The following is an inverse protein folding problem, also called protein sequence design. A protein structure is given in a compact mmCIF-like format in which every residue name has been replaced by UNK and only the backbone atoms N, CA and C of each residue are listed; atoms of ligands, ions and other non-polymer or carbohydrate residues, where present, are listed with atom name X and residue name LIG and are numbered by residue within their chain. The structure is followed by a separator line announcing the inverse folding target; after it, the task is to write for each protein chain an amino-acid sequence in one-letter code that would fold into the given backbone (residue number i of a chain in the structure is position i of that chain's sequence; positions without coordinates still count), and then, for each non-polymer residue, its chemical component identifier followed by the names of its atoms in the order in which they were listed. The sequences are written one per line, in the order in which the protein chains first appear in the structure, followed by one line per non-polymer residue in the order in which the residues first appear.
data_IF_023569551856
#
_entry.id   IF_023569551856
#
_cell.length_a   1.000
_cell.length_b   1.000
_cell.length_c   1.000
_cell.angle_alpha   90.00
_cell.angle_beta   90.00
_cell.angle_gamma   90.00
#
_symmetry.space_group_name_H-M   'P 1'
#
loop_
_entity.id
_entity.type
_entity.pdbx_description
1 polymer ?
#
# COMPACT_ATOMS: atom_id res chain seq x y z
N UNK A 1 8.76 -20.40 17.07
CA UNK A 1 7.29 -19.84 16.80
C UNK A 1 7.23 -21.48 15.92
N UNK A 2 5.68 -21.69 15.72
CA UNK A 2 5.55 -22.96 15.09
C UNK A 2 4.57 -22.25 13.91
N UNK A 3 4.99 -23.38 12.63
CA UNK A 3 4.59 -23.22 11.23
C UNK A 3 3.16 -22.47 11.21
N UNK A 4 2.10 -22.73 11.95
CA UNK A 4 0.75 -22.19 12.42
C UNK A 4 0.86 -20.97 12.80
N UNK A 5 1.94 -20.71 14.02
CA UNK A 5 1.83 -19.03 13.94
C UNK A 5 2.44 -17.94 13.17
N UNK A 6 3.01 -18.75 12.39
CA UNK A 6 3.86 -17.79 10.92
C UNK A 6 2.86 -17.71 10.28
N UNK A 7 2.12 -18.93 9.77
CA UNK A 7 1.00 -18.62 8.84
C UNK A 7 -0.74 -17.63 9.23
N UNK A 8 -0.48 -18.07 10.57
CA UNK A 8 -1.09 -16.64 11.09
C UNK A 8 -0.99 -15.30 11.24
N UNK A 9 0.24 -14.97 11.26
CA UNK A 9 0.76 -13.66 11.22
C UNK A 9 1.22 -13.18 9.90
N UNK A 10 1.33 -13.79 9.23
CA UNK A 10 1.36 -13.41 7.77
C UNK A 10 0.00 -13.08 6.94
N UNK A 11 -1.08 -14.12 7.81
CA UNK A 11 -2.69 -13.71 6.87
C UNK A 11 -3.25 -12.47 7.08
N UNK A 12 -2.84 -11.93 9.06
CA UNK A 12 -3.50 -11.47 9.76
C UNK A 12 -2.71 -9.91 8.63
N UNK A 13 -1.13 -10.27 9.16
CA UNK A 13 -0.50 -8.72 8.35
C UNK A 13 -1.08 -8.49 6.29
N UNK A 14 -1.06 -9.76 5.71
CA UNK A 14 -2.03 -9.09 4.19
C UNK A 14 -3.15 -8.75 4.57
N UNK A 15 -4.35 -9.11 5.47
CA UNK A 15 -5.49 -8.85 5.40
C UNK A 15 -5.72 -7.36 6.50
N UNK A 16 -5.11 -7.31 7.27
CA UNK A 16 -5.18 -5.88 8.13
C UNK A 16 -4.37 -4.81 7.03
N UNK A 17 -3.20 -5.08 6.85
CA UNK A 17 -2.47 -4.07 5.72
C UNK A 17 -3.34 -3.98 4.65
N UNK A 18 -4.61 -4.72 4.08
CA UNK A 18 -5.25 -4.15 2.79
C UNK A 18 -6.32 -3.69 3.26
N UNK A 19 -6.39 -4.02 4.56
CA UNK A 19 -7.81 -2.76 5.04
C UNK A 19 -7.37 -1.67 5.37
N UNK A 20 -6.10 -1.47 5.91
CA UNK A 20 -5.18 -0.40 6.39
C UNK A 20 -5.26 0.42 4.20
N UNK A 21 -4.63 -0.31 3.77
CA UNK A 21 -4.68 0.78 2.31
C UNK A 21 -6.01 0.87 1.64
N UNK A 22 -7.23 0.02 2.28
CA UNK A 22 -8.58 0.76 1.60
C UNK A 22 -8.72 1.61 2.36
N UNK A 23 -8.62 1.26 3.38
CA UNK A 23 -8.97 2.72 4.97
C UNK A 23 -8.34 3.87 4.20
N UNK A 24 -6.99 3.96 4.03
CA UNK A 24 -6.57 5.42 3.67
C UNK A 24 -6.94 6.18 2.75
N UNK A 25 -7.29 5.27 1.43
CA UNK A 25 -7.33 5.86 0.20
C UNK A 25 -9.08 6.66 0.64
N UNK A 26 -10.08 5.42 1.13
CA UNK A 26 -11.55 6.34 1.70
C UNK A 26 -11.63 7.31 2.49
N UNK A 27 -10.72 7.16 3.46
CA UNK A 27 -11.19 8.54 4.57
C UNK A 27 -10.21 9.50 4.39
N UNK A 28 -9.47 9.61 3.02
CA UNK A 28 -8.47 10.78 2.65
C UNK A 28 -9.21 11.85 2.59
N UNK A 29 -9.23 13.43 2.63
CA UNK A 29 -9.70 14.53 2.58
C UNK A 29 -9.57 14.51 0.76
N UNK A 30 -10.03 14.00 0.32
CA UNK A 30 -10.21 14.18 -1.37
C UNK A 30 -10.72 15.64 -1.85
N UNK A 31 -9.69 16.39 -2.52
CA UNK A 31 -10.45 17.77 -3.21
C UNK A 31 -9.02 18.50 -3.05
N UNK A 32 -8.38 18.97 -2.37
CA UNK A 32 -7.01 19.26 -2.38
C UNK A 32 -5.76 18.79 -1.93
N UNK A 33 -4.69 18.17 -2.37
CA UNK A 33 -3.80 18.03 -1.64
C UNK A 33 -2.74 19.12 -1.13
N UNK A 34 -3.10 19.85 -1.14
CA UNK A 34 -2.70 21.44 -0.32
C UNK A 34 -3.59 21.79 0.57
N UNK A 35 -3.13 22.82 1.30
CA UNK A 35 -3.65 23.85 2.54
C UNK A 35 -3.32 23.95 4.05
N UNK A 36 -3.08 24.02 4.65
CA UNK A 36 -2.87 23.96 6.03
C UNK A 36 -4.14 23.81 6.71
N UNK A 37 -5.38 24.19 6.41
CA UNK A 37 -6.29 23.96 7.12
C UNK A 37 -6.49 21.77 7.27
N UNK A 38 -5.97 21.38 6.02
CA UNK A 38 -6.23 20.08 5.55
C UNK A 38 -5.35 19.11 6.42
N UNK A 39 -4.22 19.56 6.29
CA UNK A 39 -2.88 19.13 6.33
C UNK A 39 -2.61 18.75 8.29
N UNK A 40 -3.94 20.00 9.09
CA UNK A 40 -3.60 19.57 10.53
C UNK A 40 -5.10 18.52 10.60
N UNK A 41 -5.97 18.59 9.82
CA UNK A 41 -7.45 17.84 10.29
C UNK A 41 -6.75 16.70 10.95
N UNK A 42 -7.89 16.34 11.98
CA UNK A 42 -8.25 14.70 12.63
C UNK A 42 -8.00 13.39 11.40
N UNK A 43 -8.83 14.40 9.94
CA UNK A 43 -9.25 12.90 9.14
C UNK A 43 -7.48 13.20 8.40
N UNK A 44 -6.69 14.03 8.65
CA UNK A 44 -5.73 13.81 7.43
C UNK A 44 -4.63 13.11 8.40
N UNK A 45 -4.60 13.50 9.71
CA UNK A 45 -3.63 12.17 10.63
C UNK A 45 -4.31 10.93 10.83
N UNK A 46 -6.00 10.78 10.33
CA UNK A 46 -6.07 8.82 10.63
C UNK A 46 -6.12 8.69 9.13
N UNK A 47 -5.96 9.27 7.99
CA UNK A 47 -6.09 8.31 6.51
C UNK A 47 -4.44 8.53 6.66
N UNK A 48 -3.84 9.27 7.10
CA UNK A 48 -2.17 8.60 6.83
C UNK A 48 -0.79 8.10 8.13
N UNK A 49 -1.98 8.02 8.86
CA UNK A 49 -1.88 7.07 9.96
C UNK A 49 -2.63 5.62 9.56
N UNK A 50 -3.61 5.58 8.99
CA UNK A 50 -3.79 4.45 8.31
C UNK A 50 -2.80 3.71 6.92
N UNK A 51 -2.18 4.59 6.17
CA UNK A 51 -1.17 4.44 5.74
C UNK A 51 -0.02 3.76 6.17
N UNK A 52 0.68 4.50 7.15
CA UNK A 52 1.54 3.95 7.82
C UNK A 52 1.39 2.93 8.48
N UNK A 53 0.47 2.73 9.24
CA UNK A 53 -0.22 1.19 9.95
C UNK A 53 -0.37 -0.17 8.65
N UNK A 54 -1.06 0.71 7.61
CA UNK A 54 -0.49 -0.33 6.16
C UNK A 54 0.44 -0.83 6.33
N UNK A 55 1.83 0.00 5.58
CA UNK A 55 3.16 -0.38 5.08
C UNK A 55 3.73 -1.33 6.50
N UNK A 56 3.50 -1.43 7.87
CA UNK A 56 3.58 -2.18 8.90
C UNK A 56 3.04 -3.44 8.76
N UNK A 57 1.75 -3.81 8.78
CA UNK A 57 0.91 -4.96 8.75
C UNK A 57 1.42 -5.50 7.06
N UNK A 58 1.67 -4.75 6.29
CA UNK A 58 2.18 -5.55 5.03
C UNK A 58 3.69 -6.00 5.02
N UNK A 59 4.53 -5.59 5.69
CA UNK A 59 5.91 -6.20 6.18
C UNK A 59 5.77 -7.15 6.86
N UNK A 60 5.31 -7.36 7.82
CA UNK A 60 5.19 -8.48 8.88
C UNK A 60 4.66 -9.55 8.24
N UNK A 61 3.41 -9.19 7.21
CA UNK A 61 3.04 -10.23 6.43
C UNK A 61 3.78 -10.99 5.33
N UNK A 62 4.98 -9.97 4.54
CA UNK A 62 5.76 -10.70 3.63
C UNK A 62 6.94 -10.98 4.31
N UNK A 63 7.31 -10.60 5.51
CA UNK A 63 8.29 -11.31 6.25
C UNK A 63 7.78 -12.55 6.54
N UNK A 64 6.32 -12.97 7.29
CA UNK A 64 5.79 -14.17 7.70
C UNK A 64 6.08 -15.01 6.34
N UNK A 65 5.65 -14.79 4.92
CA UNK A 65 5.43 -15.37 3.60
C UNK A 65 6.74 -15.34 3.35
N UNK A 66 7.85 -15.03 3.13
CA UNK A 66 9.34 -14.93 3.15
C UNK A 66 9.56 -15.90 3.84
N UNK A 67 9.85 -16.49 5.04
CA UNK A 67 10.28 -17.42 5.76
C UNK A 67 9.17 -18.42 5.30
N UNK A 68 8.17 -18.42 5.14
CA UNK A 68 7.32 -19.82 4.40
C UNK A 68 7.89 -20.19 3.17
N UNK A 69 7.99 -19.28 2.29
CA UNK A 69 8.43 -19.57 0.53
C UNK A 69 9.37 -19.36 0.45
N UNK A 70 10.40 -18.64 1.12
CA UNK A 70 11.64 -18.47 -0.03
C UNK A 70 13.05 -19.51 -0.10
N UNK A 71 12.42 -20.81 1.12
CA UNK A 71 13.00 -22.74 0.47
C UNK A 71 12.79 -22.65 -0.46
N UNK A 72 11.60 -22.52 -1.16
CA UNK A 72 10.90 -23.01 -2.35
C UNK A 72 10.80 -22.27 -3.59
N UNK A 73 11.31 -20.81 -3.50
CA UNK A 73 10.51 -19.80 -4.55
C UNK A 73 11.79 -19.75 -5.61
N UNK A 74 11.62 -20.22 -6.36
CA UNK A 74 12.26 -19.36 -8.12
C UNK A 74 12.46 -17.49 -7.44
N UNK A 75 13.46 -17.41 -8.45
CA UNK A 75 14.33 -15.98 -8.24
C UNK A 75 13.08 -14.94 -8.59
N UNK A 76 12.36 -15.14 -9.92
CA UNK A 76 11.15 -14.14 -10.12
C UNK A 76 9.91 -13.68 -8.77
N UNK A 77 9.93 -15.24 -7.84
CA UNK A 77 9.05 -15.03 -6.66
C UNK A 77 10.19 -14.27 -5.55
N UNK A 78 11.35 -14.22 -5.43
CA UNK A 78 12.24 -13.93 -4.47
C UNK A 78 12.16 -12.56 -4.98
N UNK A 79 12.67 -12.26 -6.17
CA UNK A 79 12.75 -10.50 -6.64
C UNK A 79 11.16 -9.99 -6.43
N UNK A 80 10.20 -10.46 -6.46
CA UNK A 80 8.89 -9.79 -6.65
C UNK A 80 8.77 -9.52 -5.03
N UNK A 81 8.91 -10.58 -4.13
CA UNK A 81 8.64 -10.23 -2.73
C UNK A 81 9.83 -8.75 -2.14
N UNK A 82 11.07 -8.97 -2.68
CA UNK A 82 12.04 -7.82 -2.62
C UNK A 82 11.73 -6.76 -3.31
N UNK A 83 11.10 -6.80 -4.37
CA UNK A 83 10.46 -5.56 -4.84
C UNK A 83 8.98 -4.80 -4.08
N UNK A 84 8.63 -5.92 -3.31
CA UNK A 84 7.28 -5.05 -2.66
C UNK A 84 8.15 -4.76 -1.46
N UNK A 85 8.90 -5.13 -0.49
CA UNK A 85 9.22 -4.89 0.68
C UNK A 85 9.90 -3.44 0.22
N UNK A 86 10.35 -3.01 -0.57
CA UNK A 86 11.26 -1.82 -1.36
C UNK A 86 9.97 -0.90 -1.41
N UNK A 87 8.91 -0.87 -1.99
CA UNK A 87 7.85 -0.59 -2.31
C UNK A 87 6.86 0.09 -0.90
N UNK A 88 6.82 -0.93 0.54
CA UNK A 88 6.09 -1.00 1.79
C UNK A 88 6.85 -0.03 2.54
N UNK A 89 8.92 -0.08 1.91
CA UNK A 89 9.38 0.82 3.49
C UNK A 89 9.04 2.48 2.34
N UNK A 90 9.22 2.51 1.01
CA UNK A 90 8.87 4.16 0.50
C UNK A 90 7.60 4.33 1.04
N UNK A 91 6.75 3.04 0.97
CA UNK A 91 4.80 3.56 1.29
C UNK A 91 5.11 3.94 2.58
N UNK A 92 5.59 3.19 3.60
CA UNK A 92 5.07 3.75 4.93
C UNK A 92 6.15 4.52 5.59
N UNK A 93 7.62 5.26 4.30
CA UNK A 93 8.26 6.16 4.72
C UNK A 93 7.44 7.11 4.97
N UNK A 94 6.59 7.72 3.59
CA UNK A 94 5.80 8.60 3.15
C UNK A 94 4.76 8.71 3.93
N UNK A 95 4.00 7.80 4.63
CA UNK A 95 2.54 7.34 5.40
C UNK A 95 3.08 8.34 6.64
N UNK A 96 4.24 7.88 7.49
CA UNK A 96 5.27 8.43 8.67
C UNK A 96 5.18 9.75 8.30
N UNK A 97 6.00 10.50 7.49
CA UNK A 97 5.64 11.86 7.02
C UNK A 97 5.24 12.61 7.27
N UNK A 98 3.81 12.12 6.32
CA UNK A 98 3.05 12.70 6.16
C UNK A 98 2.18 12.88 7.06
N UNK A 99 1.48 11.84 8.10
CA UNK A 99 0.33 12.05 9.21
C UNK A 99 1.57 12.44 10.26
N UNK A 100 2.93 12.80 10.35
CA UNK A 100 3.55 13.59 11.52
C UNK A 100 4.14 14.61 11.48
N UNK A 101 5.07 14.98 10.28
CA UNK A 101 5.46 15.79 9.85
C UNK A 101 4.79 17.46 8.90
N UNK A 102 3.67 16.93 8.13
CA UNK A 102 3.02 17.72 7.58
C UNK A 102 2.20 18.31 8.70
N UNK A 103 0.94 18.26 9.19
CA UNK A 103 0.40 18.18 10.74
C UNK A 103 1.39 20.00 11.26
N UNK A 104 2.74 19.05 11.64
CA UNK A 104 3.31 20.22 12.35
C UNK A 104 3.87 21.24 11.60
N UNK A 105 4.04 21.10 9.90
CA UNK A 105 4.39 22.61 8.93
C UNK A 105 3.35 22.79 8.97
N UNK A 106 2.47 22.19 8.67
CA UNK A 106 0.92 23.12 8.22
C UNK A 106 0.29 24.30 9.39
N UNK A 107 0.65 23.72 10.92
CA UNK A 107 0.28 24.70 11.99
C UNK A 107 1.49 25.71 11.80
N UNK A 108 2.72 25.71 11.62
CA UNK A 108 4.01 26.07 11.85
C UNK A 108 4.45 27.47 10.76
N UNK A 109 4.28 26.72 9.77
CA UNK A 109 4.32 27.35 8.43
C UNK A 109 3.70 27.07 7.47
N UNK A 110 2.15 27.29 7.23
CA UNK A 110 1.22 27.19 6.63
C UNK A 110 1.56 27.81 4.95
N UNK A 111 2.12 28.30 4.75
CA UNK A 111 2.66 28.72 3.25
C UNK A 111 3.92 27.76 2.42
N UNK A 112 3.92 26.66 3.12
CA UNK A 112 4.88 26.15 2.75
C UNK A 112 3.92 24.87 1.75
N UNK A 113 2.98 24.51 2.86
CA UNK A 113 1.87 23.29 2.09
C UNK A 113 0.55 23.91 2.13
N UNK A 114 0.37 25.38 1.26
CA UNK A 114 -0.10 25.54 0.11
C UNK A 114 0.17 25.02 -1.23
N UNK A 115 -0.95 24.91 -2.17
CA UNK A 115 -0.65 24.02 -3.46
C UNK A 115 0.22 24.95 -4.55
N UNK A 116 0.98 26.65 -4.16
CA UNK A 116 1.76 27.05 -4.85
C UNK A 116 3.06 27.36 -3.69
N UNK A 117 2.78 26.55 -2.32
CA UNK A 117 3.97 26.43 -1.80
C UNK A 117 5.62 25.95 -1.71
N UNK A 118 6.42 26.19 -1.14
CA UNK A 118 7.88 25.45 -1.43
C UNK A 118 8.16 24.26 -1.39
N UNK A 119 6.74 23.35 -1.12
CA UNK A 119 7.06 21.75 -0.57
C UNK A 119 6.42 21.00 -1.77
N UNK A 120 5.83 21.84 -2.80
CA UNK A 120 4.77 21.37 -4.06
C UNK A 120 5.86 21.76 -5.07
N UNK A 121 6.52 22.69 -5.24
CA UNK A 121 7.37 23.13 -6.52
C UNK A 121 8.43 22.46 -7.29
N UNK A 122 9.20 21.71 -6.67
CA UNK A 122 10.27 21.13 -7.39
C UNK A 122 10.17 19.52 -7.22
N UNK A 123 9.63 18.84 -5.44
CA UNK A 123 9.75 17.47 -5.57
C UNK A 123 8.39 16.61 -4.98
N UNK A 124 7.27 16.75 -6.21
CA UNK A 124 6.20 16.12 -6.64
C UNK A 124 6.57 15.37 -7.43
N UNK A 125 7.55 15.83 -8.25
CA UNK A 125 8.10 14.64 -9.39
C UNK A 125 8.78 12.99 -8.66
N UNK A 126 9.67 13.43 -8.07
CA UNK A 126 10.25 12.50 -7.68
C UNK A 126 9.58 11.18 -6.83
N UNK A 127 8.53 11.74 -5.68
CA UNK A 127 7.95 11.01 -4.93
C UNK A 127 6.80 10.11 -5.99
N UNK A 128 6.20 11.13 -6.62
CA UNK A 128 5.05 10.56 -7.38
C UNK A 128 5.60 9.82 -8.86
N UNK A 129 7.15 10.22 -9.46
CA UNK A 129 7.48 9.43 -10.80
C UNK A 129 7.84 7.97 -10.36
N UNK A 130 8.25 8.02 -8.94
CA UNK A 130 9.29 7.09 -7.94
C UNK A 130 8.55 5.90 -7.34
N UNK A 131 8.16 6.60 -6.22
CA UNK A 131 7.16 6.33 -5.12
C UNK A 131 6.16 4.88 -5.27
N UNK A 132 5.27 6.23 -6.51
CA UNK A 132 4.06 5.22 -6.81
C UNK A 132 4.27 4.25 -7.83
N UNK A 133 4.82 4.06 -8.71
CA UNK A 133 5.09 3.14 -9.76
C UNK A 133 6.13 2.08 -9.01
N UNK A 134 6.86 2.26 -8.06
CA UNK A 134 7.47 1.58 -7.66
C UNK A 134 5.98 0.49 -6.31
N UNK A 135 5.28 0.96 -5.92
CA UNK A 135 4.40 0.61 -5.14
C UNK A 135 3.39 0.07 -6.16
N UNK A 136 2.96 0.15 -7.63
CA UNK A 136 2.18 -0.23 -8.32
C UNK A 136 2.66 -1.53 -8.62
N UNK A 137 3.74 -1.71 -9.00
CA UNK A 137 4.93 -2.66 -9.61
C UNK A 137 4.89 -3.67 -8.51
N UNK A 138 5.51 -3.44 -7.62
CA UNK A 138 5.79 -4.11 -6.24
C UNK A 138 4.22 -5.14 -5.95
N UNK A 139 3.21 -4.51 -5.59
CA UNK A 139 1.93 -5.18 -5.56
C UNK A 139 1.74 -6.36 -6.67
N UNK A 140 1.82 -5.74 -7.79
CA UNK A 140 1.33 -6.38 -9.32
C UNK A 140 2.41 -7.13 -9.50
N UNK A 141 3.77 -7.54 -9.37
CA UNK A 141 4.50 -8.43 -9.08
C UNK A 141 4.61 -9.45 -8.27
N UNK A 142 3.86 -9.09 -6.86
CA UNK A 142 3.82 -10.00 -5.50
C UNK A 142 2.55 -10.79 -5.82
N UNK A 143 1.53 -10.19 -6.26
CA UNK A 143 0.10 -11.13 -6.58
C UNK A 143 0.32 -11.79 -7.79
N UNK A 144 0.89 -11.38 -8.92
CA UNK A 144 1.07 -12.36 -9.89
C UNK A 144 2.00 -13.50 -9.44
N UNK A 145 2.89 -13.60 -8.97
CA UNK A 145 3.49 -14.61 -8.52
C UNK A 145 3.09 -15.57 -7.62
N UNK A 146 1.81 -14.77 -6.63
CA UNK A 146 0.79 -15.75 -5.50
C UNK A 146 0.20 -16.21 -6.61
N UNK A 147 -0.29 -15.81 -7.94
CA UNK A 147 -1.46 -16.13 -8.86
C UNK A 147 -0.78 -17.58 -9.15
N UNK A 148 0.39 -17.28 -9.86
CA UNK A 148 1.20 -18.55 -11.01
C UNK A 148 1.19 -19.63 -9.35
N UNK A 149 1.58 -19.12 -8.45
CA UNK A 149 1.93 -20.05 -7.42
C UNK A 149 0.35 -21.03 -6.62
N UNK A 150 -0.69 -20.64 -7.69
CA UNK A 150 -1.71 -20.70 -7.42
C UNK A 150 -2.35 -20.75 -5.76
N UNK A 151 -1.84 -20.03 -5.48
CA UNK A 151 -2.69 -18.99 -3.66
C UNK A 151 -3.78 -18.22 -4.26
N UNK A 152 -3.39 -17.34 -4.87
CA UNK A 152 -4.73 -16.59 -5.14
C UNK A 152 -5.40 -16.80 -6.59
N UNK A 153 -6.48 -16.47 -6.61
CA UNK A 153 -7.25 -16.68 -7.84
C UNK A 153 -7.23 -15.59 -8.62
N UNK A 154 -7.37 -15.88 -10.28
CA UNK A 154 -7.31 -14.38 -10.73
C UNK A 154 -8.13 -13.27 -10.45
N UNK A 155 -9.59 -13.54 -10.26
CA UNK A 155 -10.38 -12.25 -9.89
C UNK A 155 -9.58 -11.27 -8.82
N UNK A 156 -8.65 -11.98 -7.89
CA UNK A 156 -8.02 -11.12 -6.95
C UNK A 156 -6.47 -10.51 -7.67
N UNK A 157 -6.29 -11.27 -8.78
CA UNK A 157 -4.99 -10.68 -8.97
C UNK A 157 -5.33 -9.38 -10.15
N UNK A 158 -6.92 -9.48 -10.53
CA UNK A 158 -7.17 -8.82 -11.61
C UNK A 158 -7.39 -7.23 -10.95
N UNK A 159 -8.22 -7.65 -8.98
CA UNK A 159 -8.35 -6.49 -8.63
C UNK A 159 -7.18 -5.49 -8.52
N UNK A 160 -6.18 -6.60 -7.99
CA UNK A 160 -5.16 -6.14 -7.30
C UNK A 160 -4.16 -5.21 -8.42
N UNK A 161 -4.05 -5.48 -9.93
CA UNK A 161 -3.49 -5.21 -10.39
C UNK A 161 -3.89 -3.49 -11.26
N UNK A 162 -5.32 -3.85 -11.24
CA UNK A 162 -6.82 -2.82 -11.67
C UNK A 162 -6.32 -1.80 -11.00
N UNK A 163 -5.92 -2.03 -9.07
CA UNK A 163 -6.07 -0.99 -8.02
C UNK A 163 -4.65 -0.39 -8.21
N UNK A 164 -3.86 -0.84 -8.74
CA UNK A 164 -2.53 -0.72 -8.55
C UNK A 164 -2.05 0.43 -9.94
N UNK A 165 -3.27 0.47 -11.08
CA UNK A 165 -2.66 1.04 -12.38
C UNK A 165 -3.60 2.02 -11.86
N UNK A 166 -4.85 2.08 -11.78
CA UNK A 166 -5.44 3.22 -11.02
C UNK A 166 -4.81 4.38 -9.95
N UNK A 167 -3.89 3.52 -9.10
CA UNK A 167 -3.31 4.42 -8.25
C UNK A 167 -1.86 5.59 -8.59
N UNK A 168 -1.75 4.63 -9.76
CA UNK A 168 -0.55 5.48 -10.64
C UNK A 168 -1.41 6.84 -11.53
N UNK A 169 -2.44 6.29 -12.03
CA UNK A 169 -3.47 7.24 -12.95
C UNK A 169 -3.40 8.92 -12.54
N UNK A 170 -3.69 9.15 -10.97
CA UNK A 170 -3.68 10.66 -10.26
C UNK A 170 -2.68 11.22 -10.51
N UNK A 171 -1.14 10.38 -11.10
CA UNK A 171 -0.04 11.01 -10.51
C UNK A 171 0.20 11.27 -11.61
N UNK A 172 -0.30 10.97 -13.07
CA UNK A 172 -0.06 11.83 -14.03
C UNK A 172 -0.85 13.56 -14.23
N UNK A 173 -0.05 14.34 -14.79
CA UNK A 173 -0.78 15.71 -14.88
C UNK A 173 -1.92 15.76 -15.43
N UNK A 174 -2.86 14.97 -15.24
CA UNK A 174 -4.28 14.69 -16.02
C UNK A 174 -4.91 15.75 -14.95
N UNK A 175 -4.93 17.23 -14.98
CA UNK A 175 -5.94 18.00 -13.99
C UNK A 175 -7.34 17.61 -14.20
N UNK A 176 -7.88 17.30 -12.85
CA UNK A 176 -9.58 16.87 -12.86
C UNK A 176 -10.01 14.95 -12.98
N UNK A 177 -9.03 14.46 -12.53
CA UNK A 177 -8.93 12.91 -12.23
C UNK A 177 -10.02 13.26 -11.16
N UNK A 178 -10.80 12.40 -11.33
CA UNK A 178 -12.23 11.79 -9.80
C UNK A 178 -11.44 11.82 -8.76
N UNK A 179 -11.70 12.27 -7.56
CA UNK A 179 -11.52 11.28 -6.43
C UNK A 179 -11.51 9.74 -6.16
N UNK A 180 -12.89 9.80 -6.78
CA UNK A 180 -13.43 8.46 -6.39
C UNK A 180 -12.11 7.40 -7.00
N UNK A 181 -12.01 7.93 -8.05
CA UNK A 181 -10.68 6.57 -8.91
C UNK A 181 -9.24 6.26 -7.69
N UNK A 182 -8.76 7.15 -7.30
CA UNK A 182 -8.50 6.92 -6.20
C UNK A 182 -8.78 5.91 -4.93
N UNK A 183 -10.33 6.66 -4.51
CA UNK A 183 -10.70 5.82 -3.63
C UNK A 183 -10.88 4.11 -4.26
N UNK A 184 -11.34 4.04 -4.78
CA UNK A 184 -11.50 2.77 -5.73
C UNK A 184 -9.76 2.23 -5.91
N UNK A 185 -8.95 2.42 -6.41
CA UNK A 185 -7.77 2.47 -6.54
C UNK A 185 -7.59 1.53 -5.17
N UNK A 186 -7.31 2.13 -3.94
CA UNK A 186 -6.96 1.94 -2.88
C UNK A 186 -7.85 0.71 -2.19
N UNK A 187 -9.53 0.96 -2.50
CA UNK A 187 -10.11 -0.11 -2.34
C UNK A 187 -9.89 -1.73 -2.96
N UNK A 188 -9.60 -1.35 -3.98
CA UNK A 188 -9.16 -2.27 -5.20
C UNK A 188 -8.06 -3.18 -4.34
N UNK A 189 -7.15 -2.56 -4.09
CA UNK A 189 -5.69 -3.13 -4.18
C UNK A 189 -5.63 -3.70 -2.71
N UNK A 190 -5.96 -2.93 -1.48
CA UNK A 190 -6.35 -3.36 -0.36
C UNK A 190 -7.09 -4.86 -0.23
N UNK A 191 -8.43 -4.72 -1.14
CA UNK A 191 -9.34 -6.03 -1.03
C UNK A 191 -7.86 -7.38 -1.56
N UNK A 192 -7.47 -7.12 -2.75
CA UNK A 192 -6.60 -8.31 -3.54
C UNK A 192 -5.70 -9.06 -2.24
N UNK A 193 -4.66 -7.73 -1.70
CA UNK A 193 -4.01 -7.86 -0.18
C UNK A 193 -4.59 -9.00 0.79
N UNK A 194 -5.81 -8.33 1.06
CA UNK A 194 -6.41 -8.95 2.01
C UNK A 194 -7.18 -10.50 1.79
N UNK A 195 -7.36 -10.36 0.75
CA UNK A 195 -7.69 -11.90 -0.58
C UNK A 195 -6.67 -12.19 -0.17
N UNK A 196 -5.46 -12.07 -0.39
CA UNK A 196 -4.21 -12.81 -0.42
C UNK A 196 -4.25 -13.52 1.33
N UNK A 197 -4.36 -12.52 2.32
CA UNK A 197 -4.09 -13.02 3.39
C UNK A 197 -5.11 -13.91 3.71
N UNK A 198 -6.38 -13.93 3.12
CA UNK A 198 -7.24 -14.92 3.64
C UNK A 198 -7.14 -15.96 2.98
N UNK A 199 -6.52 -16.07 1.37
CA UNK A 199 -5.81 -17.60 0.48
C UNK A 199 -4.54 -18.19 1.86
N UNK A 200 -3.83 -17.41 1.94
CA UNK A 200 -2.60 -18.27 2.76
C UNK A 200 -3.02 -18.88 4.10
N UNK A 201 -4.58 -18.75 5.03
CA UNK A 201 -5.00 -19.29 5.99
C UNK A 201 -5.61 -20.32 4.98
N UNK A 202 -6.54 -20.63 4.67
CA UNK A 202 -7.53 -21.44 3.82
C UNK A 202 -6.73 -22.46 3.05
N UNK A 203 -5.74 -22.22 1.99
CA UNK A 203 -4.81 -23.09 1.22
C UNK A 203 -3.38 -23.56 1.94
N UNK A 204 -3.44 -23.51 3.02
CA UNK A 204 -2.98 -24.35 4.10
C UNK A 204 -3.23 -25.49 4.91
N UNK A 205 -4.20 -25.86 4.03
CA UNK A 205 -4.54 -27.29 4.61
C UNK A 205 -3.95 -28.40 4.21
N UNK A 206 -3.26 -29.12 5.20
CA UNK A 206 -2.32 -29.84 5.02
C UNK A 206 -3.00 -31.00 3.91
N UNK A 207 -2.84 -31.19 2.92
CA UNK A 207 -2.60 -32.66 1.75
C UNK A 207 -1.44 -33.09 2.78
N UNK A 208 -1.75 -34.17 3.16
CA UNK A 208 -1.37 -34.94 3.56
C UNK A 208 0.03 -34.78 4.91
N UNK A 209 -0.70 -35.51 6.01
CA UNK A 209 0.33 -36.41 6.75
C UNK A 209 0.10 -37.85 6.53
#
# INVERSE_FOLDING_TARGET
MTRQSIVRMTSAGFILGGVFVAGWTLISPWGSFAGAARGGSAQWIAAHSSHYLAALCLTFGLLGLAVQRLPAAGRGEAFAQLLFLFAMWVYGGTGAITSRMWPLIAHHAGEIVEADGAMFKPQPEFLQFIAVPVLAVGVAALLFTMWRARILPLAALVAGVVGAAMFFAPTAPLAGFPWIFFAASGALAGLALAWLGWSLRHGATPADS
#
